data_IF_011735635576
#
_entry.id   IF_011735635576
#
_cell.length_a   1.000
_cell.length_b   1.000
_cell.length_c   1.000
_cell.angle_alpha   90.00
_cell.angle_beta   90.00
_cell.angle_gamma   90.00
#
_symmetry.space_group_name_H-M   'P 1'
#
loop_
_entity.id
_entity.type
_entity.pdbx_description
1 polymer ?
#
# COMPACT_ATOMS: atom_id res chain seq x y z
N UNK A 1 18.93 9.83 15.41
CA UNK A 1 18.39 8.63 15.77
C UNK A 1 17.69 8.39 14.03
N UNK A 2 17.02 9.55 13.83
CA UNK A 2 16.41 9.80 12.58
C UNK A 2 16.74 9.54 10.69
N UNK A 3 18.39 10.31 11.36
CA UNK A 3 19.08 9.90 10.55
C UNK A 3 19.39 8.47 10.04
N UNK A 4 20.09 7.93 11.16
CA UNK A 4 20.09 6.54 11.42
C UNK A 4 19.27 5.73 10.91
N UNK A 5 18.05 5.88 10.96
CA UNK A 5 16.81 4.72 10.28
C UNK A 5 17.17 5.32 8.52
N UNK A 6 17.36 6.13 8.35
CA UNK A 6 17.84 6.46 6.70
C UNK A 6 18.92 6.06 6.65
N UNK A 7 20.12 6.19 6.90
CA UNK A 7 21.44 5.33 6.48
C UNK A 7 21.64 4.23 6.48
N UNK A 8 21.26 3.55 7.66
CA UNK A 8 21.41 2.31 8.37
C UNK A 8 20.35 1.31 8.26
N UNK A 9 19.66 1.90 7.28
CA UNK A 9 18.30 0.87 6.49
C UNK A 9 18.63 -0.62 6.19
N UNK A 10 17.95 -1.82 6.26
CA UNK A 10 18.45 -2.59 5.35
C UNK A 10 18.53 -2.33 4.04
N UNK A 11 19.04 -3.10 3.16
CA UNK A 11 19.20 -2.97 1.84
C UNK A 11 17.91 -2.58 1.31
N UNK A 12 17.33 -4.09 1.05
CA UNK A 12 15.72 -4.70 1.22
C UNK A 12 14.60 -4.78 2.49
N UNK A 13 13.63 -3.96 2.85
CA UNK A 13 12.63 -4.78 3.88
C UNK A 13 11.81 -4.60 3.80
N UNK A 14 10.65 -4.78 4.33
CA UNK A 14 9.04 -4.42 4.08
C UNK A 14 8.82 -3.89 5.28
N UNK A 15 7.67 -2.57 5.42
CA UNK A 15 6.75 -2.36 6.64
C UNK A 15 5.37 -2.49 6.30
N UNK A 16 4.92 -2.86 7.15
CA UNK A 16 3.44 -2.24 7.50
C UNK A 16 2.79 -1.94 8.54
N UNK A 17 1.81 -1.22 8.42
CA UNK A 17 1.29 -0.39 9.93
C UNK A 17 -0.17 0.26 9.46
N UNK A 18 -1.31 -0.25 10.52
CA UNK A 18 -2.58 0.09 10.94
C UNK A 18 -2.45 1.89 11.09
N UNK A 19 -2.93 2.35 9.44
CA UNK A 19 -3.12 4.29 9.63
C UNK A 19 -4.34 4.35 10.45
N UNK A 20 -5.35 3.49 10.25
CA UNK A 20 -6.86 3.97 10.93
C UNK A 20 -7.38 2.83 11.37
N UNK A 21 -7.30 1.88 11.87
CA UNK A 21 -8.49 0.69 12.99
C UNK A 21 -9.54 0.81 12.53
N UNK A 22 -10.21 1.67 13.18
CA UNK A 22 -11.88 1.86 13.05
C UNK A 22 -12.35 2.09 11.86
N UNK A 23 -11.95 2.54 10.89
CA UNK A 23 -12.16 2.13 9.04
C UNK A 23 -11.10 1.22 8.61
N UNK A 24 -10.05 0.61 9.19
CA UNK A 24 -9.42 -0.54 8.79
C UNK A 24 -8.76 -0.40 7.25
N UNK A 25 -7.64 0.70 7.79
CA UNK A 25 -6.93 1.53 6.91
C UNK A 25 -5.55 1.15 7.15
N UNK A 26 -5.10 0.36 6.04
CA UNK A 26 -3.95 -0.15 6.50
C UNK A 26 -2.42 -0.25 5.55
N UNK A 27 -1.16 0.78 5.68
CA UNK A 27 -0.49 0.69 4.41
C UNK A 27 0.69 -0.04 4.80
N UNK A 28 1.10 -0.71 3.12
CA UNK A 28 2.07 -1.61 3.69
C UNK A 28 3.53 -0.86 2.67
N UNK A 29 4.66 -0.90 2.40
CA UNK A 29 5.61 -0.53 1.69
C UNK A 29 6.98 -1.44 2.06
N UNK A 30 7.24 -2.05 0.25
CA UNK A 30 8.49 -2.57 0.63
C UNK A 30 9.53 -2.04 -0.54
N UNK A 31 10.46 -1.78 0.24
CA UNK A 31 11.93 -1.17 -0.02
C UNK A 31 12.70 -1.92 -0.74
N UNK A 32 13.77 -1.66 -1.54
CA UNK A 32 14.37 -2.78 -2.48
C UNK A 32 15.93 -1.40 -2.65
N UNK A 33 16.79 -1.65 -3.31
CA UNK A 33 18.28 -0.70 -4.05
C UNK A 33 17.00 -0.16 -5.05
N UNK A 34 16.55 -0.71 -5.71
CA UNK A 34 15.68 0.39 -7.11
C UNK A 34 14.60 0.54 -6.84
N UNK A 35 14.25 0.64 -6.10
CA UNK A 35 12.24 0.64 -5.73
C UNK A 35 11.83 0.69 -4.51
N UNK A 36 10.86 1.82 -4.32
CA UNK A 36 9.59 0.85 -3.36
C UNK A 36 8.41 1.05 -3.33
N UNK A 37 8.09 -0.05 -3.07
CA UNK A 37 6.25 -0.27 -3.71
C UNK A 37 5.57 -0.07 -2.55
N UNK A 38 4.54 0.56 -2.44
CA UNK A 38 3.71 1.41 -1.31
C UNK A 38 2.04 0.72 -1.80
N UNK A 39 1.20 0.30 -1.29
CA UNK A 39 0.17 -0.43 -1.17
C UNK A 39 -0.99 0.32 -0.06
N UNK A 40 -2.08 0.84 0.25
CA UNK A 40 -3.03 0.62 1.09
C UNK A 40 -4.16 0.04 0.80
N UNK A 41 -4.44 -0.62 2.12
CA UNK A 41 -5.38 -1.59 2.28
C UNK A 41 -6.91 -1.13 1.77
N UNK A 42 -6.56 0.27 0.84
CA UNK A 42 -8.26 0.84 0.60
C UNK A 42 -7.91 2.69 0.46
N UNK A 43 -8.91 3.11 -0.30
CA UNK A 43 -9.38 4.87 0.00
C UNK A 43 -8.97 5.63 1.04
N UNK A 44 -8.66 6.52 1.47
CA UNK A 44 -8.70 7.67 2.51
C UNK A 44 -9.82 7.66 2.38
N UNK A 45 -10.97 7.37 3.87
CA UNK A 45 -12.31 7.90 3.78
C UNK A 45 -12.44 8.74 4.48
N UNK A 46 -11.47 9.21 5.43
CA UNK A 46 -11.52 9.63 6.99
C UNK A 46 -11.53 11.35 6.52
N UNK A 47 -11.67 12.37 5.80
CA UNK A 47 -12.37 13.33 5.40
C UNK A 47 -13.63 13.73 4.94
N UNK A 48 -14.49 14.39 4.48
CA UNK A 48 -15.41 14.90 3.71
C UNK A 48 -15.50 15.48 2.75
N UNK A 49 -14.13 16.36 2.53
CA UNK A 49 -13.24 16.89 1.52
C UNK A 49 -13.14 16.13 0.61
N UNK A 50 -13.59 16.14 -0.59
CA UNK A 50 -13.28 15.45 -2.25
C UNK A 50 -12.10 15.71 -2.36
N UNK A 51 -11.27 17.43 -2.07
CA UNK A 51 -10.14 17.20 -2.70
C UNK A 51 -8.94 16.68 -1.93
N UNK A 52 -9.37 16.18 -0.76
CA UNK A 52 -8.23 14.91 -0.06
C UNK A 52 -8.59 13.50 -0.24
N UNK A 53 -10.38 13.34 -0.32
CA UNK A 53 -10.17 11.88 -0.47
C UNK A 53 -10.18 11.15 -2.28
N UNK A 54 -10.09 12.43 -2.94
CA UNK A 54 -9.90 11.83 -4.07
C UNK A 54 -8.48 11.87 -4.45
N UNK A 55 -7.76 12.29 -3.50
CA UNK A 55 -6.42 11.96 -3.89
C UNK A 55 -5.51 10.85 -3.13
N UNK A 56 -6.09 9.54 -3.02
CA UNK A 56 -5.75 8.32 -2.62
C UNK A 56 -4.83 7.84 -3.57
N UNK A 57 -3.16 7.73 -3.42
CA UNK A 57 -2.72 6.60 -4.31
C UNK A 57 -2.38 5.80 -3.38
N UNK A 58 -3.42 4.54 -3.73
CA UNK A 58 -3.30 2.67 -3.23
C UNK A 58 -2.77 2.04 -3.88
N UNK A 59 -1.99 2.18 -5.07
CA UNK A 59 -1.17 1.43 -5.22
C UNK A 59 -0.06 2.36 -6.04
N UNK A 60 1.07 2.66 -5.77
CA UNK A 60 2.24 3.85 -6.14
C UNK A 60 3.56 3.15 -5.87
N UNK A 61 4.48 3.28 -6.90
CA UNK A 61 5.95 2.57 -6.63
C UNK A 61 6.78 3.80 -7.29
N UNK A 62 7.51 4.08 -5.99
CA UNK A 62 9.09 4.66 -6.72
C UNK A 62 10.54 4.43 -7.21
N UNK A 63 10.39 4.55 -8.13
CA UNK A 63 11.96 3.82 -9.02
C UNK A 63 13.20 4.45 -9.29
N UNK A 64 14.18 4.24 -9.15
CA UNK A 64 15.55 4.65 -9.69
C UNK A 64 15.37 4.48 -11.40
N UNK A 65 15.97 5.15 -12.00
CA UNK A 65 16.40 5.05 -13.50
C UNK A 65 17.74 5.66 -14.03
N UNK A 66 17.94 5.00 -15.33
CA UNK A 66 19.38 5.73 -15.61
C UNK A 66 20.05 6.81 -15.81
N UNK A 67 19.08 7.68 -15.23
CA UNK A 67 18.81 8.97 -15.34
C UNK A 67 18.70 9.38 -13.77
N UNK A 68 18.90 11.08 -13.26
CA UNK A 68 18.63 11.79 -12.29
C UNK A 68 17.59 11.70 -11.82
N UNK A 69 16.82 11.47 -12.48
CA UNK A 69 14.90 11.39 -12.52
C UNK A 69 14.09 10.21 -11.74
N UNK A 70 13.73 10.39 -10.60
CA UNK A 70 12.73 9.40 -10.22
C UNK A 70 11.34 8.94 -11.00
N UNK A 71 11.50 7.54 -11.20
CA UNK A 71 10.34 7.08 -11.54
C UNK A 71 9.63 6.77 -11.22
N UNK A 72 8.00 7.01 -11.60
CA UNK A 72 7.03 6.99 -10.70
C UNK A 72 5.91 5.88 -11.55
N UNK A 73 5.17 4.71 -10.82
CA UNK A 73 4.52 3.95 -11.29
C UNK A 73 3.06 4.23 -10.46
N UNK A 74 2.11 4.28 -10.62
CA UNK A 74 0.63 4.70 -9.95
C UNK A 74 -0.63 3.77 -10.47
N UNK A 75 -1.26 3.15 -9.82
CA UNK A 75 -2.84 2.82 -10.37
C UNK A 75 -4.01 3.94 -10.15
N UNK A 76 -4.74 4.14 -10.77
CA UNK A 76 -6.19 4.96 -10.29
C UNK A 76 -6.95 4.06 -10.85
N UNK A 77 -8.59 4.28 -10.67
CA UNK A 77 -10.17 4.13 -11.43
C UNK A 77 -10.50 5.59 -11.83
N UNK A 78 -10.88 5.47 -13.08
CA UNK A 78 -10.79 6.51 -13.99
C UNK A 78 -12.54 6.37 -14.63
N UNK A 79 -13.76 7.32 -14.59
CA UNK A 79 -14.66 7.34 -15.59
C UNK A 79 -14.62 8.64 -16.30
N UNK A 80 -15.19 8.55 -17.11
CA UNK A 80 -15.49 9.52 -18.48
C UNK A 80 -13.81 9.95 -19.36
N UNK A 81 -13.06 9.31 -19.37
CA UNK A 81 -11.93 9.29 -19.56
C UNK A 81 -11.00 10.59 -18.58
N UNK A 82 -11.51 11.14 -17.74
CA UNK A 82 -11.15 12.56 -16.62
C UNK A 82 -9.68 11.72 -15.98
N UNK A 83 -8.86 12.68 -16.95
CA UNK A 83 -7.65 12.87 -16.74
C UNK A 83 -7.13 13.83 -15.54
N UNK A 84 -5.69 14.51 -15.54
CA UNK A 84 -5.14 15.39 -15.15
C UNK A 84 -5.87 16.31 -15.85
N UNK A 85 -6.45 17.99 -15.39
CA UNK A 85 -6.75 18.98 -16.19
C UNK A 85 -8.47 18.68 -16.17
N UNK A 86 -9.03 17.65 -15.80
CA UNK A 86 -10.13 17.63 -15.91
C UNK A 86 -11.30 18.21 -14.77
N UNK A 87 -10.42 18.32 -13.30
CA UNK A 87 -11.00 18.43 -12.18
C UNK A 87 -10.40 20.34 -11.94
N UNK A 88 -11.87 20.68 -11.61
CA UNK A 88 -11.74 22.52 -10.92
C UNK A 88 -10.86 22.15 -9.87
N UNK A 89 -10.16 22.89 -9.39
CA UNK A 89 -9.72 22.88 -8.15
C UNK A 89 -9.99 23.93 -7.69
N UNK A 90 -9.56 24.58 -6.49
CA UNK A 90 -9.91 26.05 -5.90
C UNK A 90 -9.15 27.37 -6.70
N UNK A 91 -9.35 28.59 -6.63
CA UNK A 91 -9.29 29.35 -7.95
C UNK A 91 -7.41 29.92 -7.89
N UNK A 92 -6.91 29.65 -6.68
CA UNK A 92 -5.66 29.57 -5.84
C UNK A 92 -4.83 28.66 -6.56
N UNK A 93 -5.11 27.36 -7.04
CA UNK A 93 -4.61 26.39 -7.59
C UNK A 93 -5.02 25.93 -9.23
N UNK A 94 -3.71 25.07 -9.71
CA UNK A 94 -3.86 24.72 -10.67
C UNK A 94 -4.51 23.35 -11.10
N UNK A 95 -5.58 23.25 -12.27
CA UNK A 95 -6.10 21.87 -12.52
C UNK A 95 -5.27 20.95 -12.86
N UNK A 96 -3.88 21.07 -13.39
CA UNK A 96 -3.06 20.28 -13.79
C UNK A 96 -2.58 19.42 -12.86
N UNK A 97 -2.52 20.06 -11.53
CA UNK A 97 -2.42 19.09 -9.87
C UNK A 97 -3.34 18.16 -9.53
N UNK A 98 -4.29 17.80 -10.21
CA UNK A 98 -5.28 17.25 -9.34
C UNK A 98 -5.78 15.50 -10.24
N UNK A 99 -5.17 14.73 -9.45
CA UNK A 99 -5.82 13.43 -10.44
C UNK A 99 -6.53 12.90 -9.04
N UNK A 100 -8.06 12.60 -9.66
CA UNK A 100 -8.41 12.10 -8.54
C UNK A 100 -8.92 10.57 -8.76
N UNK A 101 -9.36 9.69 -7.27
CA UNK A 101 -9.22 8.33 -7.52
C UNK A 101 -10.72 8.27 -7.58
N UNK A 102 -11.54 7.81 -8.57
CA UNK A 102 -12.56 7.94 -8.66
C UNK A 102 -13.27 6.55 -8.67
N UNK A 103 -12.63 5.70 -8.22
CA UNK A 103 -12.65 4.32 -7.86
C UNK A 103 -12.56 4.01 -6.09
N UNK A 104 -13.29 2.79 -5.80
CA UNK A 104 -12.67 2.26 -4.06
C UNK A 104 -12.08 1.47 -4.15
N UNK A 105 -11.42 0.70 -3.18
CA UNK A 105 -10.21 -0.16 -3.48
C UNK A 105 -10.39 -1.39 -2.07
N UNK A 106 -9.85 -2.08 -2.70
CA UNK A 106 -9.28 -3.40 -1.18
C UNK A 106 -7.96 -3.54 -1.56
N UNK A 107 -6.89 -3.54 -1.32
CA UNK A 107 -5.59 -4.18 -1.65
C UNK A 107 -5.29 -5.02 -0.38
N UNK A 108 -3.30 -5.70 -0.99
CA UNK A 108 -3.26 -6.38 -0.02
C UNK A 108 -1.34 -6.27 -0.41
N UNK A 109 -0.52 -6.50 0.13
CA UNK A 109 1.00 -6.23 -0.41
C UNK A 109 1.41 -7.01 0.22
N UNK A 110 2.60 -7.94 0.05
CA UNK A 110 3.63 -9.08 1.17
C UNK A 110 4.91 -8.98 0.07
N UNK A 111 5.76 -7.79 0.54
CA UNK A 111 7.25 -7.74 -0.13
C UNK A 111 6.70 -6.93 -1.47
N UNK A 112 7.10 -7.02 -2.39
CA UNK A 112 7.24 -7.02 -3.79
C UNK A 112 6.01 -6.86 -4.58
N UNK A 113 5.25 -7.93 -4.16
CA UNK A 113 3.96 -8.47 -4.47
C UNK A 113 2.74 -7.83 -4.12
N UNK A 114 1.57 -7.52 -4.48
CA UNK A 114 0.69 -6.75 -3.98
C UNK A 114 -0.89 -7.29 -5.35
N UNK A 115 -1.72 -7.28 -4.50
CA UNK A 115 -3.32 -7.85 -5.12
C UNK A 115 -3.92 -6.03 -4.55
N UNK A 116 -4.31 -5.80 -5.89
CA UNK A 116 -5.25 -4.45 -6.64
C UNK A 116 -6.46 -4.89 -6.94
N UNK A 117 -7.45 -4.43 -5.84
CA UNK A 117 -9.15 -4.33 -6.21
C UNK A 117 -9.73 -3.46 -6.44
N UNK A 118 -10.20 -2.79 -7.61
CA UNK A 118 -11.36 -1.36 -7.72
C UNK A 118 -12.83 -2.58 -7.70
N UNK A 119 -13.82 -1.13 -7.58
CA UNK A 119 -14.93 -0.78 -8.26
C UNK A 119 -15.01 0.83 -8.08
N UNK A 120 -15.90 1.03 -8.86
CA UNK A 120 -16.24 2.68 -9.23
C UNK A 120 -16.77 2.78 -7.90
N UNK A 121 -16.43 4.18 -7.92
CA UNK A 121 -17.34 4.96 -6.44
C UNK A 121 -18.67 5.55 -6.90
N UNK A 122 -18.57 6.07 -8.38
CA UNK A 122 -20.25 6.48 -8.74
C UNK A 122 -20.39 6.28 -10.48
N UNK A 123 -20.85 4.97 -10.35
CA UNK A 123 -21.30 4.38 -11.20
C UNK A 123 -23.13 3.58 -10.98
N UNK A 124 -24.05 4.37 -11.57
CA UNK A 124 -25.34 4.04 -11.05
C UNK A 124 -26.49 4.77 -12.25
N UNK A 125 -27.69 4.71 -11.90
CA UNK A 125 -28.63 5.24 -12.66
C UNK A 125 -28.68 7.23 -13.11
N UNK A 126 -27.79 7.56 -12.02
CA UNK A 126 -28.20 9.14 -12.32
C UNK A 126 -27.33 9.89 -12.96
N UNK A 127 -25.97 9.41 -13.15
CA UNK A 127 -25.09 10.38 -14.42
C UNK A 127 -24.97 9.28 -15.17
N UNK A 128 -24.79 9.82 -16.58
CA UNK A 128 -24.39 9.36 -17.94
C UNK A 128 -22.95 8.89 -17.85
N UNK A 129 -22.34 7.56 -17.70
CA UNK A 129 -21.29 7.58 -18.28
C UNK A 129 -20.79 7.09 -19.96
N UNK A 130 -19.64 7.39 -20.12
CA UNK A 130 -18.60 6.72 -21.57
C UNK A 130 -17.71 5.92 -21.78
N UNK A 131 -17.02 6.27 -20.09
CA UNK A 131 -16.19 5.03 -19.91
C UNK A 131 -15.99 5.19 -18.63
N UNK A 132 -15.53 3.72 -17.81
CA UNK A 132 -15.25 3.31 -16.37
C UNK A 132 -13.76 2.15 -16.72
N UNK A 133 -12.68 2.64 -16.07
CA UNK A 133 -11.63 1.68 -16.17
C UNK A 133 -11.03 1.78 -15.26
N UNK A 134 -9.93 0.87 -14.77
CA UNK A 134 -8.90 1.13 -13.52
C UNK A 134 -7.97 1.32 -14.73
N UNK A 135 -6.88 1.80 -14.20
CA UNK A 135 -5.18 2.20 -15.23
C UNK A 135 -4.08 1.86 -14.17
N UNK A 136 -3.32 1.71 -14.91
CA UNK A 136 -1.84 1.87 -14.73
C UNK A 136 -1.15 2.02 -15.15
N UNK A 137 -0.07 3.58 -14.62
CA UNK A 137 0.48 4.07 -15.78
C UNK A 137 1.84 4.10 -15.16
N UNK A 138 2.69 4.26 -15.97
CA UNK A 138 4.42 4.27 -16.00
C UNK A 138 4.34 5.91 -16.42
N UNK A 139 4.80 7.05 -15.57
CA UNK A 139 4.84 8.55 -16.19
C UNK A 139 5.29 8.99 -16.50
N UNK A 140 6.68 8.42 -17.50
CA UNK A 140 7.06 8.68 -19.00
C UNK A 140 7.48 8.09 -19.36
N UNK A 141 7.03 7.25 -20.68
CA UNK A 141 7.04 6.24 -21.31
C UNK A 141 8.77 6.31 -22.09
N UNK A 142 9.02 7.78 -22.21
CA UNK A 142 10.37 8.08 -22.58
C UNK A 142 11.32 7.44 -21.84
N UNK A 143 11.37 6.89 -20.70
CA UNK A 143 12.39 6.43 -19.86
C UNK A 143 11.83 4.65 -19.66
N UNK A 144 11.05 4.08 -20.21
CA UNK A 144 10.27 2.61 -20.91
C UNK A 144 11.50 1.95 -21.99
N UNK A 145 12.51 0.96 -21.45
CA UNK A 145 13.16 0.48 -22.24
C UNK A 145 12.77 -0.65 -23.03
N UNK A 146 11.77 -1.69 -22.46
CA UNK A 146 11.20 -2.56 -22.99
C UNK A 146 9.81 -2.81 -22.26
N UNK A 147 8.96 -3.27 -23.28
CA UNK A 147 7.20 -3.77 -23.36
C UNK A 147 7.12 -5.51 -23.53
N UNK A 148 7.13 -6.11 -22.41
CA UNK A 148 6.89 -7.15 -23.00
C UNK A 148 4.92 -7.56 -22.63
N UNK A 149 4.36 -8.77 -23.32
CA UNK A 149 3.32 -8.88 -22.99
C UNK A 149 2.62 -10.22 -23.35
N UNK A 150 2.79 -11.26 -22.16
CA UNK A 150 3.43 -12.81 -22.18
C UNK A 150 4.68 -13.14 -23.16
N UNK A 151 4.63 -13.62 -24.12
CA UNK A 151 6.06 -13.85 -25.31
C UNK A 151 6.36 -13.04 -25.94
N UNK A 152 5.20 -12.00 -26.01
CA UNK A 152 5.59 -10.93 -27.20
C UNK A 152 6.08 -9.72 -26.69
N UNK A 153 6.98 -9.39 -27.53
CA UNK A 153 7.66 -7.62 -27.31
C UNK A 153 6.95 -6.81 -27.82
N UNK A 154 6.27 -5.65 -27.34
CA UNK A 154 5.56 -4.67 -28.20
C UNK A 154 6.45 -3.69 -28.79
N UNK A 155 6.39 -3.71 -30.02
CA UNK A 155 7.25 -2.81 -30.72
C UNK A 155 6.29 -1.72 -30.97
N UNK A 156 4.55 -1.47 -31.14
CA UNK A 156 4.30 -0.39 -30.94
C UNK A 156 2.91 0.05 -29.79
N UNK A 157 2.57 1.29 -30.29
CA UNK A 157 0.97 1.39 -29.28
C UNK A 157 -0.13 2.06 -30.38
N UNK A 158 -1.27 2.19 -29.96
CA UNK A 158 -1.60 0.60 -28.84
C UNK A 158 -1.49 -0.47 -29.14
N UNK A 159 -1.33 -1.60 -28.33
CA UNK A 159 -1.40 -2.69 -28.06
C UNK A 159 -2.55 -3.35 -27.24
N UNK A 160 -3.28 -4.11 -27.82
CA UNK A 160 -4.50 -4.96 -27.11
C UNK A 160 -3.42 -6.06 -26.51
N UNK A 161 -3.98 -6.33 -25.57
CA UNK A 161 -3.39 -7.20 -23.93
C UNK A 161 -4.26 -8.19 -23.98
N UNK A 162 -3.87 -9.78 -24.08
CA UNK A 162 -4.84 -11.12 -24.17
C UNK A 162 -5.33 -11.11 -22.34
N UNK A 163 -6.48 -11.35 -21.99
CA UNK A 163 -7.47 -11.43 -20.76
C UNK A 163 -6.43 -12.04 -19.64
N UNK A 164 -5.37 -13.24 -19.87
CA UNK A 164 -4.57 -13.52 -19.10
C UNK A 164 -2.94 -13.53 -19.02
N UNK A 165 -2.76 -12.20 -20.32
CA UNK A 165 -1.20 -12.13 -20.54
C UNK A 165 -0.56 -11.01 -19.29
N UNK A 166 0.39 -11.56 -18.89
CA UNK A 166 1.16 -10.54 -17.94
C UNK A 166 1.77 -9.70 -18.80
N UNK A 167 1.51 -8.30 -18.45
CA UNK A 167 2.93 -7.11 -19.08
C UNK A 167 3.87 -6.38 -18.09
N UNK A 168 4.81 -7.14 -18.98
CA UNK A 168 6.20 -6.99 -18.11
C UNK A 168 6.39 -5.18 -19.02
N UNK A 169 6.81 -4.33 -17.68
CA UNK A 169 7.81 -3.03 -18.50
C UNK A 169 8.78 -2.97 -17.58
N UNK A 170 10.23 -2.79 -18.47
CA UNK A 170 11.54 -2.28 -18.01
C UNK A 170 11.68 -0.73 -17.96
N UNK A 171 12.37 -0.19 -16.33
CA UNK A 171 12.76 1.01 -16.83
C UNK A 171 14.18 0.65 -15.91
N UNK A 172 15.24 1.14 -16.43
CA UNK A 172 16.37 0.97 -15.71
C UNK A 172 16.77 0.04 -15.28
N UNK A 173 16.97 0.41 -14.04
CA UNK A 173 17.48 -0.91 -13.01
C UNK A 173 16.26 -1.74 -12.19
N UNK A 174 14.51 -1.71 -12.88
CA UNK A 174 13.40 -2.08 -12.33
C UNK A 174 12.88 -2.93 -13.47
N UNK A 175 12.13 -3.79 -12.87
CA UNK A 175 11.28 -4.56 -13.63
C UNK A 175 9.64 -4.23 -12.98
N UNK A 176 8.93 -4.42 -13.78
CA UNK A 176 7.63 -4.41 -13.25
C UNK A 176 6.46 -5.16 -14.03
N UNK A 177 6.19 -5.95 -13.40
CA UNK A 177 5.18 -6.77 -14.26
C UNK A 177 3.34 -6.40 -13.92
N UNK A 178 2.88 -6.54 -14.45
CA UNK A 178 0.86 -6.40 -14.31
C UNK A 178 0.67 -7.73 -14.77
N UNK A 179 0.08 -8.57 -13.85
CA UNK A 179 -1.49 -9.62 -14.06
C UNK A 179 -2.67 -8.84 -13.97
N UNK A 180 -3.68 -8.79 -15.16
CA UNK A 180 -4.94 -8.50 -15.11
C UNK A 180 -6.24 -9.19 -14.39
N UNK A 181 -6.80 -8.86 -13.60
CA UNK A 181 -7.90 -9.75 -12.98
C UNK A 181 -9.14 -9.87 -14.01
N UNK A 182 -9.87 -10.96 -13.77
CA UNK A 182 -11.09 -11.19 -14.50
C UNK A 182 -11.81 -10.11 -14.38
N UNK A 183 -12.33 -9.57 -15.22
CA UNK A 183 -13.21 -7.80 -14.93
C UNK A 183 -14.68 -7.73 -15.70
N UNK A 184 -15.66 -7.58 -15.02
CA UNK A 184 -17.17 -7.21 -15.36
C UNK A 184 -16.82 -6.37 -16.53
N UNK A 185 -17.40 -7.08 -17.67
CA UNK A 185 -17.68 -6.02 -18.94
C UNK A 185 -19.10 -5.96 -19.04
N UNK A 186 -19.26 -4.26 -19.11
CA UNK A 186 -20.32 -3.57 -18.85
C UNK A 186 -21.02 -3.26 -20.04
N UNK A 187 -20.35 -3.14 -21.38
CA UNK A 187 -20.00 -2.58 -23.02
C UNK A 187 -20.34 -3.54 -23.98
N UNK A 188 -20.21 -4.77 -23.52
CA UNK A 188 -20.08 -5.88 -24.70
C UNK A 188 -19.02 -5.81 -25.57
N UNK A 189 -17.71 -5.14 -24.84
CA UNK A 189 -16.38 -5.15 -25.72
C UNK A 189 -15.17 -4.58 -24.61
N UNK A 190 -15.24 -4.44 -23.57
CA UNK A 190 -14.14 -3.77 -22.55
C UNK A 190 -12.93 -3.92 -23.14
N UNK A 191 -12.35 -3.13 -23.76
CA UNK A 191 -10.79 -3.70 -23.64
C UNK A 191 -10.12 -3.80 -22.91
N UNK A 192 -8.60 -4.19 -22.90
CA UNK A 192 -7.98 -4.27 -22.04
C UNK A 192 -6.47 -3.78 -23.13
N UNK A 193 -6.09 -3.03 -23.13
CA UNK A 193 -4.53 -2.18 -23.60
C UNK A 193 -3.49 -1.38 -23.04
N UNK A 194 -2.46 -1.53 -24.00
CA UNK A 194 -1.51 -0.53 -24.11
C UNK A 194 -1.49 0.86 -24.76
N UNK A 195 -1.51 1.87 -24.01
CA UNK A 195 -1.70 2.88 -24.74
C UNK A 195 -0.41 4.21 -24.20
N UNK A 196 -0.43 4.93 -24.92
CA UNK A 196 0.70 5.98 -24.80
C UNK A 196 -0.10 7.27 -25.15
N UNK A 197 0.01 8.05 -23.88
CA UNK A 197 -0.98 9.42 -23.91
C UNK A 197 -0.01 10.12 -23.76
N UNK A 198 0.38 11.48 -24.41
CA UNK A 198 1.51 12.69 -23.94
C UNK A 198 2.53 11.61 -23.69
N UNK A 199 3.10 11.95 -22.49
CA UNK A 199 4.33 11.27 -22.05
C UNK A 199 4.13 9.83 -21.17
N UNK A 200 3.11 9.64 -21.13
CA UNK A 200 3.14 8.86 -20.25
C UNK A 200 2.54 7.39 -21.23
N UNK A 201 2.65 5.89 -20.40
CA UNK A 201 2.49 4.97 -20.57
C UNK A 201 1.43 4.11 -19.58
N UNK A 202 0.11 3.56 -20.32
CA UNK A 202 -1.16 3.28 -19.50
C UNK A 202 -0.84 2.01 -20.03
N UNK A 203 -1.72 1.26 -18.87
CA UNK A 203 -2.29 -0.23 -19.08
C UNK A 203 -4.04 0.40 -18.44
N UNK A 204 -4.60 -0.14 -19.49
CA UNK A 204 -6.01 0.30 -19.52
C UNK A 204 -6.72 -0.55 -19.16
N UNK A 205 -7.46 -1.41 -18.18
CA UNK A 205 -8.46 -2.11 -17.42
C UNK A 205 -9.99 -1.50 -17.70
N UNK A 206 -10.50 -1.68 -19.30
CA UNK A 206 -12.17 -1.36 -18.43
C UNK A 206 -12.95 -2.02 -18.50
N UNK A 207 -14.08 -1.51 -17.51
CA UNK A 207 -15.57 -2.05 -17.41
C UNK A 207 -16.16 -1.90 -18.25
N UNK A 208 -15.69 -0.48 -19.10
CA UNK A 208 -17.19 -0.32 -19.74
C UNK A 208 -16.37 0.69 -21.00
N UNK A 209 -16.69 0.84 -22.56
CA UNK A 209 -16.01 1.90 -23.00
C UNK A 209 -17.31 2.06 -24.13
N UNK A 210 -18.00 2.96 -24.44
CA UNK A 210 -19.10 3.12 -25.61
C UNK A 210 -19.90 4.57 -25.38
N UNK A 211 -21.34 4.47 -25.75
CA UNK A 211 -22.05 5.32 -25.53
C UNK A 211 -22.58 5.70 -24.33
N UNK A 212 -22.37 7.35 -24.02
CA UNK A 212 -22.98 7.74 -22.96
C UNK A 212 -24.24 7.01 -22.36
N UNK A 213 -24.05 6.41 -21.17
CA UNK A 213 -25.35 5.57 -20.82
C UNK A 213 -25.80 5.56 -18.97
N UNK A 214 -26.60 5.52 -18.51
CA UNK A 214 -26.48 5.00 -16.91
C UNK A 214 -26.72 3.80 -17.01
N UNK A 215 -26.31 3.19 -15.57
CA UNK A 215 -26.64 1.41 -15.22
C UNK A 215 -27.11 1.38 -14.09
N UNK A 216 -28.39 1.22 -14.40
CA UNK A 216 -29.70 1.36 -13.60
C UNK A 216 -29.44 0.01 -12.51
N UNK A 217 -28.45 -1.25 -12.95
CA UNK A 217 -28.36 -2.31 -12.67
C UNK A 217 -26.79 -1.90 -11.59
N UNK A 218 -26.77 -0.77 -11.41
CA UNK A 218 -25.93 -0.36 -10.45
C UNK A 218 -26.05 0.60 -9.15
N UNK A 219 -27.28 0.68 -9.40
CA UNK A 219 -28.22 1.83 -8.43
C UNK A 219 -28.35 1.02 -7.17
N UNK A 220 -27.68 1.11 -6.04
CA UNK A 220 -27.83 0.92 -4.87
C UNK A 220 -28.69 1.99 -3.99
N UNK A 221 -29.52 1.30 -3.19
CA UNK A 221 -30.26 0.28 -2.82
C UNK A 221 -31.26 -0.56 -4.01
N UNK A 222 -30.92 -0.20 -5.11
CA UNK A 222 -32.27 -0.44 -6.17
C UNK A 222 -32.76 -2.04 -5.95
N UNK A 223 -33.56 -2.67 -6.68
CA UNK A 223 -34.07 -3.54 -6.93
C UNK A 223 -33.41 -4.80 -8.15
N UNK A 224 -32.64 -3.74 -8.69
CA UNK A 224 -31.78 -4.45 -10.19
C UNK A 224 -30.04 -4.70 -9.86
N UNK A 225 -30.01 -4.00 -8.17
CA UNK A 225 -28.45 -3.95 -7.74
C UNK A 225 -27.80 -5.85 -7.98
N UNK A 226 -26.80 -5.99 -8.50
CA UNK A 226 -26.30 -7.26 -8.47
C UNK A 226 -24.66 -7.13 -8.29
N UNK A 227 -24.30 -6.45 -7.06
CA UNK A 227 -23.16 -5.80 -6.58
C UNK A 227 -22.47 -5.18 -7.47
N UNK A 228 -21.44 -4.46 -7.07
CA UNK A 228 -20.28 -3.96 -7.44
C UNK A 228 -19.51 -4.65 -9.08
N UNK A 229 -19.49 -4.08 -10.00
CA UNK A 229 -18.26 -4.27 -10.83
C UNK A 229 -16.67 -4.69 -10.26
N UNK A 230 -16.11 -5.76 -10.71
CA UNK A 230 -15.45 -6.17 -10.50
C UNK A 230 -13.83 -5.71 -11.54
N UNK A 231 -13.13 -5.41 -11.09
CA UNK A 231 -11.67 -4.78 -11.75
C UNK A 231 -10.75 -4.85 -10.73
N UNK A 232 -9.48 -5.34 -11.25
CA UNK A 232 -7.93 -5.39 -10.24
C UNK A 232 -6.74 -5.86 -11.42
N UNK A 233 -6.14 -6.43 -10.16
CA UNK A 233 -4.83 -6.61 -10.73
C UNK A 233 -3.83 -7.44 -9.93
N UNK A 234 -3.10 -8.42 -9.97
CA UNK A 234 -1.92 -8.60 -9.34
C UNK A 234 -0.17 -7.94 -10.06
N UNK A 235 0.05 -7.21 -9.29
CA UNK A 235 1.26 -6.71 -9.11
C UNK A 235 2.37 -7.54 -8.57
N UNK A 236 3.59 -7.34 -9.53
CA UNK A 236 5.31 -7.73 -8.70
C UNK A 236 6.13 -7.03 -9.37
N UNK A 237 6.60 -6.47 -8.73
CA UNK A 237 8.21 -5.55 -8.91
C UNK A 237 9.55 -6.20 -8.84
N UNK A 238 10.23 -6.32 -9.16
CA UNK A 238 11.87 -6.81 -9.08
C UNK A 238 12.73 -6.05 -9.59
N UNK A 239 14.43 -6.20 -8.93
CA UNK A 239 15.51 -5.81 -9.03
C UNK A 239 15.64 -6.38 -10.99
N UNK A 240 16.14 -5.30 -11.61
CA UNK A 240 16.41 -5.94 -13.08
C UNK A 240 17.81 -7.36 -13.53
N UNK A 241 18.40 -7.11 -12.11
CA UNK A 241 19.86 -7.82 -11.94
C UNK A 241 19.48 -9.73 -11.25
N UNK A 242 17.99 -9.49 -10.59
CA UNK A 242 17.56 -10.76 -10.28
C UNK A 242 16.82 -11.96 -11.57
N UNK A 243 17.05 -11.34 -12.86
CA UNK A 243 16.43 -12.11 -13.66
C UNK A 243 17.48 -11.42 -15.21
N UNK A 244 17.49 -12.69 -15.99
CA UNK A 244 18.32 -12.99 -16.65
C UNK A 244 18.16 -11.76 -17.94
N UNK A 245 16.69 -11.60 -18.40
CA UNK A 245 16.11 -10.33 -19.41
C UNK A 245 14.54 -9.70 -18.59
N UNK A 246 14.11 -9.68 -19.21
CA UNK A 246 12.57 -8.57 -19.17
C UNK A 246 11.58 -9.44 -19.26
N UNK A 247 11.58 -10.72 -20.12
CA UNK A 247 11.10 -11.34 -21.07
C UNK A 247 10.86 -13.00 -19.77
N UNK A 248 12.21 -13.33 -19.05
CA UNK A 248 12.33 -14.18 -18.03
C UNK A 248 11.13 -13.62 -16.76
N UNK A 249 11.59 -13.07 -16.46
CA UNK A 249 10.84 -12.25 -15.09
C UNK A 249 8.92 -12.47 -15.24
N UNK A 250 8.94 -11.81 -16.87
CA UNK A 250 7.32 -12.10 -17.02
C UNK A 250 6.85 -13.26 -17.24
N UNK A 251 7.35 -14.54 -17.93
CA UNK A 251 7.40 -15.50 -17.85
C UNK A 251 7.81 -16.75 -15.92
N UNK A 252 8.01 -15.89 -15.05
CA UNK A 252 8.15 -16.07 -13.77
C UNK A 252 7.16 -15.84 -13.04
N UNK A 253 6.67 -14.37 -13.71
CA UNK A 253 5.08 -13.77 -13.33
C UNK A 253 4.10 -14.56 -13.55
N UNK A 254 4.24 -15.05 -14.85
CA UNK A 254 3.30 -15.86 -15.67
C UNK A 254 2.94 -17.40 -15.16
N UNK A 255 3.77 -17.69 -14.49
CA UNK A 255 3.96 -18.83 -14.31
C UNK A 255 3.54 -19.27 -12.50
N UNK A 256 3.28 -18.66 -11.98
CA UNK A 256 2.56 -18.37 -11.04
C UNK A 256 0.72 -18.75 -11.36
N UNK A 257 0.28 -19.44 -10.22
CA UNK A 257 -0.88 -19.72 -10.34
C UNK A 257 -1.85 -18.54 -10.00
N UNK A 258 -2.45 -17.70 -10.48
CA UNK A 258 -3.61 -16.71 -10.19
C UNK A 258 -4.93 -17.82 -10.13
N UNK A 259 -5.73 -17.47 -9.24
CA UNK A 259 -7.17 -17.97 -9.00
C UNK A 259 -7.86 -16.39 -9.05
N UNK A 260 -9.47 -16.53 -9.19
CA UNK A 260 -10.05 -15.19 -9.62
C UNK A 260 -11.49 -16.00 -9.36
N UNK A 261 -12.28 -15.80 -8.39
CA UNK A 261 -13.47 -16.53 -8.23
C UNK A 261 -14.00 -15.72 -7.89
N UNK A 262 -15.20 -15.26 -8.33
CA UNK A 262 -16.55 -13.95 -8.35
C UNK A 262 -17.55 -15.62 -8.12
N UNK A 263 -18.63 -15.17 -7.22
CA UNK A 263 -19.92 -15.65 -7.15
C UNK A 263 -20.80 -15.23 -8.10
N UNK A 264 -21.46 -15.79 -9.04
CA UNK A 264 -22.30 -14.99 -9.68
C UNK A 264 -23.47 -14.09 -8.97
N UNK A 265 -23.79 -13.53 -10.01
CA UNK A 265 -24.19 -11.83 -9.65
C UNK A 265 -26.00 -12.30 -9.52
N UNK A 266 -26.19 -12.12 -7.81
CA UNK A 266 -27.36 -12.22 -7.42
C UNK A 266 -27.86 -10.63 -7.38
N UNK A 267 -29.70 -10.85 -7.37
CA UNK A 267 -30.18 -10.08 -6.79
C UNK A 267 -30.10 -9.28 -5.40
N UNK A 268 -29.40 -7.91 -4.86
CA UNK A 268 -29.63 -7.60 -3.43
C UNK A 268 -30.64 -7.98 -2.54
N UNK A 269 -30.19 -8.16 -1.57
CA UNK A 269 -31.13 -8.82 -0.49
C UNK A 269 -30.52 -8.20 1.19
N UNK A 270 -31.24 -8.16 1.82
CA UNK A 270 -29.99 -7.65 2.88
C UNK A 270 -29.70 -8.44 3.90
N UNK A 271 -27.96 -8.67 4.04
CA UNK A 271 -27.23 -9.87 4.73
C UNK A 271 -26.65 -10.87 3.27
N UNK A 272 -27.58 -10.82 2.09
CA UNK A 272 -26.99 -11.60 1.30
C UNK A 272 -25.33 -11.11 1.21
N UNK A 273 -24.33 -11.95 0.75
CA UNK A 273 -23.36 -11.63 0.34
C UNK A 273 -22.71 -11.91 -1.18
N UNK A 274 -22.33 -11.95 -2.18
CA UNK A 274 -21.45 -12.26 -2.91
C UNK A 274 -19.65 -11.86 -3.09
N UNK A 275 -19.14 -12.71 -2.75
CA UNK A 275 -17.89 -13.04 -2.31
C UNK A 275 -16.81 -12.98 -3.77
N UNK A 276 -15.57 -12.04 -3.93
CA UNK A 276 -14.94 -12.67 -5.08
C UNK A 276 -13.44 -12.99 -4.20
N UNK A 277 -13.31 -13.63 -4.51
CA UNK A 277 -11.81 -14.13 -3.70
C UNK A 277 -10.50 -14.45 -4.76
N UNK A 278 -9.35 -13.44 -4.52
CA UNK A 278 -8.08 -13.56 -5.73
C UNK A 278 -7.31 -14.32 -5.02
N UNK A 279 -6.39 -15.16 -4.92
CA UNK A 279 -5.13 -15.24 -4.78
C UNK A 279 -4.24 -15.57 -5.94
N UNK A 280 -2.92 -15.43 -5.26
CA UNK A 280 -1.88 -15.77 -6.34
C UNK A 280 -0.82 -16.29 -5.88
N UNK A 281 -0.06 -17.37 -6.67
CA UNK A 281 0.63 -18.47 -5.38
C UNK A 281 2.03 -18.71 -6.02
N UNK A 282 3.25 -18.52 -5.77
CA UNK A 282 4.07 -19.37 -6.51
C UNK A 282 4.91 -19.64 -5.85
N UNK A 283 6.22 -20.35 -5.53
CA UNK A 283 7.18 -20.99 -5.13
C UNK A 283 6.86 -21.23 -3.43
N UNK A 284 6.13 -21.90 -3.53
CA UNK A 284 4.86 -22.06 -2.19
C UNK A 284 4.40 -20.86 -0.85
N UNK A 285 4.73 -19.77 -1.36
CA UNK A 285 4.24 -18.12 -1.13
C UNK A 285 2.76 -18.39 -1.70
N UNK A 286 2.04 -17.78 -0.79
CA UNK A 286 0.29 -17.32 -1.34
C UNK A 286 0.84 -15.79 -1.09
N UNK A 287 -0.58 -15.10 -2.30
CA UNK A 287 -0.91 -13.88 -1.18
C UNK A 287 -2.56 -13.42 -1.78
N UNK A 288 -3.01 -13.09 -1.07
CA UNK A 288 -4.70 -13.17 -1.41
C UNK A 288 -5.43 -12.45 -0.57
N UNK A 289 -6.66 -12.10 -0.91
CA UNK A 289 -7.97 -10.98 -0.88
C UNK A 289 -9.25 -11.86 -1.01
N UNK A 290 -10.14 -11.43 0.05
CA UNK A 290 -11.43 -11.56 -0.43
C UNK A 290 -12.70 -9.97 -0.26
N UNK A 291 -13.36 -9.96 -1.05
CA UNK A 291 -14.41 -8.83 -0.88
C UNK A 291 -15.40 -9.39 -0.95
N UNK A 292 -16.56 -9.01 -0.35
CA UNK A 292 -18.01 -9.02 -0.85
C UNK A 292 -18.38 -7.73 -1.76
N UNK A 293 -18.76 -8.35 -2.95
CA UNK A 293 -19.22 -7.60 -4.14
C UNK A 293 -20.67 -6.65 -3.75
N UNK A 294 -21.68 -7.09 -2.95
CA UNK A 294 -22.94 -6.27 -2.77
C UNK A 294 -22.52 -5.16 -1.73
N UNK A 295 -21.65 -5.49 -0.43
CA UNK A 295 -21.45 -3.93 0.11
C UNK A 295 -20.12 -3.31 -0.31
N UNK A 296 -19.18 -3.91 -0.90
CA UNK A 296 -18.14 -3.56 -1.31
C UNK A 296 -16.78 -3.43 0.29
N UNK A 297 -17.12 -4.26 0.93
CA UNK A 297 -16.78 -4.56 2.32
C UNK A 297 -15.45 -5.75 2.38
N UNK A 298 -13.87 -5.56 2.68
CA UNK A 298 -12.73 -6.26 3.19
C UNK A 298 -13.13 -7.65 3.75
N UNK A 299 -13.56 -8.71 3.50
CA UNK A 299 -13.66 -10.14 4.45
C UNK A 299 -12.62 -10.34 4.38
N UNK A 300 -11.43 -10.79 4.04
CA UNK A 300 -10.37 -11.44 4.75
C UNK A 300 -9.20 -10.90 3.41
N UNK A 301 -8.05 -11.06 4.27
CA UNK A 301 -6.69 -10.83 3.36
C UNK A 301 -5.78 -12.04 3.80
N UNK A 302 -4.49 -12.32 3.25
CA UNK A 302 -3.69 -12.89 3.90
C UNK A 302 -2.22 -13.31 3.01
N UNK A 303 -1.73 -14.22 3.66
CA UNK A 303 -0.27 -14.67 2.73
C UNK A 303 -0.17 -16.28 3.24
N UNK A 304 1.14 -16.55 2.96
CA UNK A 304 1.23 -17.66 3.16
C UNK A 304 1.41 -18.16 4.86
N UNK A 305 1.87 -16.99 5.62
CA UNK A 305 1.85 -17.37 7.26
C UNK A 305 0.49 -17.24 7.58
N UNK A 306 -0.77 -17.12 7.10
CA UNK A 306 -2.16 -16.96 7.08
C UNK A 306 -2.86 -16.01 6.76
N UNK A 307 -3.63 -15.58 7.71
CA UNK A 307 -4.94 -14.57 7.83
C UNK A 307 -4.01 -13.49 8.43
N UNK A 308 -4.15 -11.95 7.93
CA UNK A 308 -3.57 -10.93 7.99
C UNK A 308 -4.57 -10.20 8.98
N UNK A 309 -4.23 -9.60 10.09
CA UNK A 309 -5.14 -8.31 10.53
C UNK A 309 -4.22 -7.02 10.60
N UNK A 310 -4.97 -6.12 11.54
CA UNK A 310 -4.81 -4.77 11.42
C UNK A 310 -3.73 -4.64 12.64
N UNK A 311 -2.25 -4.84 12.13
CA UNK A 311 -1.22 -4.85 12.97
C UNK A 311 -0.38 -2.96 13.46
N UNK A 312 0.01 -2.58 14.39
CA UNK A 312 1.13 -1.95 14.91
C UNK A 312 1.65 -1.46 13.61
N UNK A 313 2.40 -0.66 13.85
CA UNK A 313 4.06 -0.60 12.99
C UNK A 313 4.71 -2.15 13.35
N UNK A 314 5.58 -2.57 11.93
CA UNK A 314 6.54 -3.46 11.61
C UNK A 314 7.51 -3.46 11.22
N UNK A 315 8.80 -3.07 11.19
CA UNK A 315 10.07 -3.28 10.39
C UNK A 315 11.04 -3.78 11.16
N UNK A 316 12.11 -4.14 10.01
CA UNK A 316 13.42 -4.45 10.65
C UNK A 316 13.51 -3.75 11.86
N UNK A 317 14.21 -2.47 11.60
CA UNK A 317 14.60 -1.08 12.92
C UNK A 317 13.55 -0.61 13.96
N UNK A 318 11.97 -0.99 13.33
CA UNK A 318 10.86 -0.36 14.61
C UNK A 318 10.09 -1.39 14.65
N UNK A 319 9.40 -0.92 15.68
CA UNK A 319 8.35 -1.87 16.14
C UNK A 319 7.59 -0.78 17.06
N UNK A 320 5.74 -1.35 17.01
CA UNK A 320 5.22 -0.70 17.90
C UNK A 320 4.35 -1.88 18.58
N UNK A 321 3.80 -1.62 19.49
CA UNK A 321 3.13 -2.74 20.34
C UNK A 321 2.20 -2.21 21.51
N UNK A 322 1.28 -2.54 21.99
CA UNK A 322 0.04 -1.90 23.39
C UNK A 322 0.38 -3.35 24.26
N UNK A 323 1.18 -4.35 23.94
CA UNK A 323 1.31 -5.68 25.08
C UNK A 323 1.87 -5.53 26.19
N UNK A 324 3.01 -4.24 25.91
CA UNK A 324 3.84 -4.22 27.12
C UNK A 324 5.23 -5.33 26.70
N UNK A 325 5.31 -5.15 25.72
CA UNK A 325 6.66 -6.09 25.69
C UNK A 325 6.80 -5.21 23.90
N UNK A 326 8.46 -5.19 23.36
CA UNK A 326 9.07 -5.24 21.53
C UNK A 326 10.16 -5.45 21.51
N UNK A 327 10.49 -6.62 21.07
CA UNK A 327 11.55 -6.73 20.86
C UNK A 327 11.92 -6.24 19.19
N UNK A 328 13.21 -5.69 19.31
CA UNK A 328 13.96 -5.23 17.89
C UNK A 328 15.21 -5.48 17.71
N UNK A 329 15.46 -6.72 17.16
CA UNK A 329 16.75 -7.70 17.24
C UNK A 329 17.27 -8.06 18.80
N UNK A 330 18.23 -7.59 19.26
CA UNK A 330 18.45 -7.83 20.73
C UNK A 330 18.36 -6.66 21.11
N UNK A 331 17.43 -5.65 21.16
CA UNK A 331 16.91 -4.72 21.99
C UNK A 331 15.74 -5.12 22.42
N UNK A 332 15.45 -4.79 24.01
CA UNK A 332 13.74 -5.39 24.25
C UNK A 332 13.44 -4.15 24.98
N UNK A 333 12.22 -3.64 25.04
CA UNK A 333 11.63 -2.76 25.69
C UNK A 333 10.04 -3.35 26.51
N UNK A 334 10.60 -3.53 28.14
CA UNK A 334 9.07 -3.96 28.28
C UNK A 334 8.94 -2.43 29.35
N UNK A 335 7.52 -2.56 29.05
CA UNK A 335 7.01 -1.20 29.74
C UNK A 335 4.93 -1.53 29.84
N UNK A 336 4.68 -0.46 30.02
CA UNK A 336 3.39 -0.43 30.60
C UNK A 336 2.32 -1.06 29.51
N UNK A 337 1.02 -1.14 29.60
CA UNK A 337 0.49 -2.11 28.47
C UNK A 337 -0.79 -1.19 27.56
N UNK A 338 -0.18 0.35 27.25
CA UNK A 338 -0.07 1.62 26.43
C UNK A 338 0.50 1.18 25.24
N UNK A 339 0.51 2.45 24.08
CA UNK A 339 1.47 2.44 22.73
C UNK A 339 2.78 2.66 23.47
N UNK A 340 3.42 1.63 22.77
CA UNK A 340 4.55 2.26 22.58
C UNK A 340 5.78 1.88 21.64
N UNK A 341 6.64 2.61 21.20
CA UNK A 341 7.40 2.08 19.93
C UNK A 341 8.81 1.72 20.48
N UNK A 342 9.87 0.96 19.64
CA UNK A 342 11.42 0.82 19.91
C UNK A 342 11.54 1.13 18.64
N UNK A 343 12.90 1.61 18.73
CA UNK A 343 13.94 1.84 17.16
C UNK A 343 14.79 1.06 17.69
N UNK A 344 15.87 0.22 17.19
CA UNK A 344 17.14 -0.28 17.49
C UNK A 344 18.16 -0.31 15.84
N UNK A 345 19.46 0.74 16.08
CA UNK A 345 20.58 0.47 15.22
C UNK A 345 21.42 0.18 15.99
N UNK A 346 21.43 -0.93 15.87
CA UNK A 346 22.68 -1.93 16.52
C UNK A 346 24.26 -1.39 15.54
N UNK A 347 24.26 -0.74 14.36
CA UNK A 347 25.28 -0.12 13.70
C UNK A 347 25.92 0.59 14.52
N UNK A 348 24.95 1.85 14.88
CA UNK A 348 25.76 3.12 15.83
C UNK A 348 25.68 3.40 16.86
N UNK A 349 25.20 1.98 17.57
CA UNK A 349 24.97 1.69 19.10
C UNK A 349 23.65 2.68 19.81
N UNK A 350 22.65 2.99 18.58
CA UNK A 350 21.78 3.99 19.31
C UNK A 350 20.21 3.61 19.20
N UNK A 351 19.67 3.29 20.52
CA UNK A 351 18.01 3.21 20.61
C UNK A 351 17.37 3.93 21.27
N UNK A 352 16.40 4.25 20.64
CA UNK A 352 14.82 4.70 21.24
C UNK A 352 13.41 3.82 21.44
N UNK A 353 13.33 3.95 22.73
CA UNK A 353 12.31 3.59 23.34
C UNK A 353 11.55 4.89 23.78
N UNK A 354 10.55 4.59 23.06
CA UNK A 354 9.15 5.51 23.57
C UNK A 354 7.76 4.80 23.99
N UNK A 355 7.43 5.89 24.56
CA UNK A 355 5.64 5.44 25.74
C UNK A 355 4.90 6.40 25.59
N UNK A 356 3.86 6.09 25.02
CA UNK A 356 2.43 6.85 24.66
C UNK A 356 1.65 6.46 26.27
N UNK A 357 1.85 6.31 27.27
CA UNK A 357 0.91 6.12 28.25
C UNK A 357 -0.13 7.37 28.75
N UNK A 358 -1.32 7.18 29.24
CA UNK A 358 -1.74 8.57 30.20
C UNK A 358 -1.30 8.34 31.28
N UNK A 359 -1.19 7.24 32.05
CA UNK A 359 -0.39 7.04 33.68
C UNK A 359 1.12 6.61 33.18
N UNK A 360 1.73 7.01 34.27
CA UNK A 360 3.22 6.58 34.67
C UNK A 360 3.05 5.37 35.06
N UNK A 361 3.81 4.35 34.20
CA UNK A 361 4.12 3.29 33.92
C UNK A 361 5.47 2.62 34.43
N UNK A 362 6.20 1.52 35.12
CA UNK A 362 7.48 1.33 34.77
C UNK A 362 7.95 1.08 33.12
N UNK A 363 9.37 1.59 33.47
CA UNK A 363 9.14 1.17 31.78
C UNK A 363 11.00 0.64 31.72
N UNK A 364 11.64 -0.29 31.30
CA UNK A 364 12.94 -1.35 31.02
C UNK A 364 13.08 -1.51 29.76
N UNK A 365 14.17 -0.90 29.22
CA UNK A 365 15.34 -0.59 28.33
C UNK A 365 16.00 -1.65 28.39
N UNK A 366 16.27 -2.59 27.62
CA UNK A 366 17.76 -3.59 27.95
C UNK A 366 18.04 -3.30 26.42
N UNK A 367 19.38 -3.28 26.21
CA UNK A 367 20.11 -3.12 25.24
C UNK A 367 21.54 -4.01 24.92
N UNK A 368 22.43 -4.04 24.32
CA UNK A 368 23.40 -4.93 24.54
C UNK A 368 24.39 -4.72 25.59
N UNK A 369 24.95 -3.17 25.30
CA UNK A 369 25.46 -2.91 26.43
C UNK A 369 25.16 -2.48 28.07
N UNK A 370 24.10 -2.56 28.01
CA UNK A 370 23.50 -2.25 29.18
C UNK A 370 21.93 -2.11 29.55
N UNK A 371 21.28 -1.26 30.68
CA UNK A 371 20.04 -1.16 30.56
C UNK A 371 19.28 -0.24 31.54
N UNK A 372 18.46 0.85 30.66
CA UNK A 372 17.92 2.16 31.82
C UNK A 372 16.43 1.53 32.26
N UNK A 373 16.07 1.38 33.87
CA UNK A 373 15.26 1.45 34.45
C UNK A 373 14.47 2.47 34.56
N UNK A 374 13.31 2.43 34.85
CA UNK A 374 12.70 3.87 34.85
C UNK A 374 11.29 3.04 36.04
N UNK A 375 11.63 3.58 37.00
CA UNK A 375 9.94 2.98 38.05
C UNK A 375 8.48 3.55 37.93
N UNK A 376 8.70 5.11 37.11
CA UNK A 376 7.21 5.54 36.64
C UNK A 376 7.79 6.83 35.74
N UNK A 377 7.37 6.05 34.30
CA UNK A 377 6.97 7.33 33.30
C UNK A 377 5.85 7.33 32.72
N UNK A 378 5.36 8.18 32.53
CA UNK A 378 4.39 9.14 31.29
C UNK A 378 4.85 8.71 30.31
N UNK A 379 4.03 9.64 29.53
CA UNK A 379 4.65 9.94 28.02
C UNK A 379 5.94 10.66 27.76
N UNK A 380 6.94 10.46 26.96
CA UNK A 380 7.86 10.28 26.58
C UNK A 380 8.98 9.13 25.73
N UNK A 381 10.07 9.84 25.82
CA UNK A 381 10.86 9.14 25.11
C UNK A 381 12.37 8.92 26.01
N UNK A 382 12.85 7.74 26.10
CA UNK A 382 14.32 6.85 26.19
C UNK A 382 15.42 7.30 25.43
N UNK A 383 16.54 7.56 25.05
CA UNK A 383 17.21 7.60 24.12
C UNK A 383 18.91 6.97 24.64
N UNK A 384 19.00 5.76 24.31
CA UNK A 384 20.46 5.48 24.37
C UNK A 384 21.13 5.75 23.07
N UNK A 385 22.24 6.78 23.24
CA UNK A 385 23.54 6.51 22.49
C UNK A 385 24.64 6.49 23.14
N UNK A 386 25.09 5.07 22.89
CA UNK A 386 26.36 4.70 23.06
C UNK A 386 27.01 4.69 24.80
N UNK A 387 25.89 4.37 25.33
CA UNK A 387 25.85 4.43 27.14
C UNK A 387 25.62 5.58 27.43
N UNK A 388 25.75 7.26 26.55
CA UNK A 388 24.95 8.19 27.13
C UNK A 388 23.46 7.79 26.61
N UNK A 389 22.50 8.42 28.02
CA UNK A 389 21.10 8.03 28.21
C UNK A 389 20.81 9.58 28.58
N UNK A 390 19.63 9.85 27.65
CA UNK A 390 18.69 10.71 27.44
C UNK A 390 17.53 10.46 27.82
N UNK A 391 16.64 11.49 28.53
CA UNK A 391 15.38 10.88 28.81
C UNK A 391 14.31 12.43 28.74
N UNK A 392 13.53 12.23 28.15
CA UNK A 392 12.16 13.11 28.11
C UNK A 392 10.70 12.67 28.20
N UNK A 393 10.09 12.97 29.39
CA UNK A 393 9.12 12.67 29.26
C UNK A 393 8.12 13.54 30.50
N UNK A 394 7.07 13.31 30.47
CA UNK A 394 5.83 13.22 31.45
C UNK A 394 5.84 12.20 32.56
N UNK A 395 6.08 13.24 33.84
CA UNK A 395 6.58 12.34 35.27
C UNK A 395 7.21 11.10 34.88
N UNK A 396 8.29 11.30 35.17
CA UNK A 396 9.40 10.53 35.17
C UNK A 396 10.00 10.68 36.40
N UNK A 397 10.09 8.92 37.25
CA UNK A 397 10.83 9.13 38.37
C UNK A 397 11.34 7.67 38.94
N UNK A 398 12.41 7.55 39.63
CA UNK A 398 13.03 6.43 39.95
C UNK A 398 14.39 5.25 38.51
N UNK A 399 14.96 6.18 38.22
CA UNK A 399 15.50 6.32 36.95
C UNK A 399 16.94 5.73 37.46
N UNK A 400 17.45 4.53 36.87
CA UNK A 400 18.19 3.80 37.50
C UNK A 400 18.78 3.37 35.97
N UNK A 401 20.32 3.31 35.63
CA UNK A 401 20.80 2.97 34.43
C UNK A 401 22.25 1.64 34.61
N UNK A 402 22.39 1.00 34.25
CA UNK A 402 23.66 -0.14 34.54
C UNK A 402 24.48 -0.05 32.30
N UNK A 403 25.29 -0.39 32.75
CA UNK A 403 26.10 0.31 31.44
C UNK A 403 26.10 1.12 30.80
N UNK A 404 25.74 2.39 31.49
CA UNK A 404 25.69 3.91 31.07
C UNK A 404 25.81 4.98 31.61
N UNK A 405 25.38 6.39 31.00
CA UNK A 405 25.32 6.80 32.35
C UNK A 405 24.48 8.31 31.76
N UNK A 406 23.34 8.97 32.96
CA UNK A 406 22.20 9.63 32.14
C UNK A 406 23.10 10.58 32.11
N UNK A 407 23.10 11.68 30.90
CA UNK A 407 23.34 12.73 30.66
C UNK A 407 22.39 13.99 30.57
N UNK A 408 21.24 13.85 30.54
CA UNK A 408 20.19 14.26 29.91
C UNK A 408 18.46 13.73 31.10
N UNK A 409 17.49 14.17 31.50
CA UNK A 409 16.58 14.01 32.06
C UNK A 409 15.70 15.48 32.34
N UNK A 410 14.63 15.24 31.67
CA UNK A 410 13.44 16.61 31.65
C UNK A 410 12.36 15.66 31.74
N UNK A 411 11.83 16.47 33.38
CA UNK A 411 10.25 15.89 33.34
C UNK A 411 9.57 16.99 33.38
N UNK A 412 8.02 17.27 32.80
CA UNK A 412 7.25 18.03 32.79
C UNK A 412 6.15 17.16 34.17
N UNK A 413 5.20 18.19 35.04
CA UNK A 413 4.37 17.73 35.65
C UNK A 413 3.29 17.94 34.91
N UNK A 414 2.19 16.92 34.99
CA UNK A 414 0.96 17.13 34.86
C UNK A 414 0.11 18.94 35.06
N UNK A 415 0.05 19.57 33.70
CA UNK A 415 -0.48 20.60 33.76
C UNK A 415 0.19 21.98 34.02
N UNK A 416 0.81 22.07 32.77
CA UNK A 416 1.32 23.63 32.11
C UNK A 416 0.53 23.87 30.87
#
# INVERSE_FOLDING_TARGET
WLSDALDYRPETFFLSETADSENGVGISTYHSPSFALGVSSQELRSQTNRFITGQSSVFIAHHKTDTDQTGIIYSRYVLDDHWLGSFRSTPARSNDQILFEEGQCHNVQDGARAIVLYSPKDLGAMAPRSSAKAVVCWHDRGLVDEIWVGDEKVESLPFDVPEDATVGVAIGPVLSAIRPLARTDLGRNAPLRLVAYDTHLFLELYNYLGPSKTFWEQGHPGSFYQGKPRCGFYAEMAERSDYADVQSFVQAVAGGTLKDDAAFPVTYEAGKMRPWSVEYTRDGESLGIEVDLLAWDLRRHWTHEGVLGWRPLESPLARQSSTGEILVGDVRLICGRQPAWLFACSRTGRYVAAFHGTDPEPLTLTVPEGEVHIEAMGMGTVIWDKGDVTIEAVQCAGVKVAGGRVVFCITAEEGA
#
